data_IF_433716222377
#
_entry.id   IF_433716222377
#
_cell.length_a   1.000
_cell.length_b   1.000
_cell.length_c   1.000
_cell.angle_alpha   90.00
_cell.angle_beta   90.00
_cell.angle_gamma   90.00
#
_symmetry.space_group_name_H-M   'P 1'
#
loop_
_entity.id
_entity.type
_entity.pdbx_description
1 polymer ?
#
# COMPACT_ATOMS: atom_id res chain seq x y z
N UNK A 1 0.25 17.41 7.62
CA UNK A 1 -0.24 16.65 7.11
C UNK A 1 -1.48 15.85 8.13
N UNK A 2 -2.46 15.67 8.78
CA UNK A 2 -3.31 15.72 9.51
C UNK A 2 -3.06 14.97 10.59
N UNK A 3 -1.52 14.48 11.02
CA UNK A 3 -1.07 13.75 11.63
C UNK A 3 0.37 13.71 12.09
N UNK A 4 0.98 13.43 10.67
CA UNK A 4 2.61 13.91 10.52
C UNK A 4 3.02 15.12 9.91
N UNK A 5 3.77 15.71 9.79
CA UNK A 5 4.28 17.47 9.26
C UNK A 5 4.31 17.01 8.13
N UNK A 6 4.58 15.93 6.87
CA UNK A 6 3.80 16.13 6.07
C UNK A 6 3.52 14.27 5.98
N UNK A 7 2.33 14.39 4.73
CA UNK A 7 1.78 12.86 4.30
C UNK A 7 2.28 12.32 2.91
N UNK A 8 2.56 11.16 2.57
CA UNK A 8 2.95 11.09 0.98
C UNK A 8 2.20 10.51 1.12
N UNK A 9 1.48 10.85 -0.69
CA UNK A 9 0.08 9.07 -0.90
C UNK A 9 1.10 8.68 -2.18
N UNK A 10 0.23 7.35 -2.43
CA UNK A 10 0.43 6.70 -3.83
C UNK A 10 -1.06 6.77 -4.39
N UNK A 11 -0.45 6.76 -6.09
CA UNK A 11 -1.97 6.24 -6.74
C UNK A 11 -1.25 5.45 -7.97
N UNK A 12 -0.46 4.60 -7.69
CA UNK A 12 -0.21 3.42 -8.42
C UNK A 12 -1.43 2.81 -9.23
N UNK A 13 -1.15 2.15 -9.85
CA UNK A 13 -2.74 1.23 -10.32
C UNK A 13 -2.72 0.11 -9.36
N UNK A 14 -2.33 -0.63 -8.11
CA UNK A 14 -2.88 -0.98 -7.29
C UNK A 14 -3.69 -0.84 -6.29
N UNK A 15 -3.23 0.96 -5.91
CA UNK A 15 -3.97 1.41 -4.59
C UNK A 15 -5.18 1.77 -4.55
N UNK A 16 -5.99 2.14 -3.61
CA UNK A 16 -7.31 1.89 -2.98
C UNK A 16 -8.01 2.91 -3.97
N UNK A 17 -6.92 4.50 -4.55
CA UNK A 17 -8.01 5.40 -5.31
C UNK A 17 -6.43 5.01 -6.64
N UNK A 18 -6.52 5.36 -7.70
CA UNK A 18 -5.58 5.24 -8.39
C UNK A 18 -5.50 6.52 -10.10
N UNK A 19 -4.03 7.12 -10.18
CA UNK A 19 -3.94 8.06 -11.50
C UNK A 19 -2.97 6.75 -12.50
N UNK A 20 -3.23 5.47 -12.40
CA UNK A 20 -2.55 5.01 -13.17
C UNK A 20 -0.86 4.70 -12.80
N UNK A 21 -0.36 5.89 -12.56
CA UNK A 21 1.18 6.23 -11.97
C UNK A 21 0.93 8.08 -11.62
N UNK A 22 1.01 7.74 -10.33
CA UNK A 22 1.27 9.31 -9.57
C UNK A 22 1.19 9.12 -7.87
N UNK A 23 1.46 10.44 -7.44
CA UNK A 23 1.03 10.60 -6.09
C UNK A 23 1.10 11.80 -5.39
N UNK A 24 0.97 12.26 -4.21
CA UNK A 24 0.41 13.25 -3.79
C UNK A 24 1.19 13.54 -2.18
N UNK A 25 1.62 14.89 -1.94
CA UNK A 25 2.23 15.12 -0.45
C UNK A 25 1.73 16.33 0.15
N UNK A 26 1.06 16.04 1.34
CA UNK A 26 0.29 17.03 1.89
C UNK A 26 1.00 17.40 3.23
N UNK A 27 1.04 18.72 3.78
CA UNK A 27 1.61 18.94 4.65
C UNK A 27 0.74 20.16 5.07
N UNK A 28 0.78 21.46 6.18
CA UNK A 28 0.06 22.19 7.02
C UNK A 28 0.82 23.09 7.10
N UNK A 29 2.55 23.07 6.44
CA UNK A 29 3.90 24.05 6.32
C UNK A 29 3.33 24.73 4.79
N UNK A 30 3.38 26.40 4.94
CA UNK A 30 3.19 26.38 3.51
C UNK A 30 4.34 26.93 2.88
N UNK A 31 5.61 26.96 3.93
CA UNK A 31 6.99 27.03 3.18
C UNK A 31 7.24 26.11 2.66
N UNK A 32 6.90 24.54 3.17
CA UNK A 32 7.73 23.23 3.12
C UNK A 32 6.68 23.12 1.67
N UNK A 33 4.90 23.37 1.57
CA UNK A 33 4.64 23.21 0.10
C UNK A 33 4.59 24.12 -1.31
N UNK A 34 5.55 24.99 -0.59
CA UNK A 34 5.39 25.88 -1.89
C UNK A 34 7.42 25.54 -2.51
N UNK A 35 8.26 24.73 -1.88
CA UNK A 35 9.27 24.31 -1.62
C UNK A 35 9.38 23.09 -2.94
N UNK A 36 8.72 22.24 -2.33
CA UNK A 36 7.55 21.07 -3.04
C UNK A 36 7.25 21.57 -4.06
N UNK A 37 5.87 22.33 -4.84
CA UNK A 37 5.68 22.86 -6.24
C UNK A 37 6.72 23.07 -6.73
N UNK A 38 7.38 24.19 -6.42
CA UNK A 38 9.11 24.45 -6.91
C UNK A 38 9.94 23.20 -7.64
N UNK A 39 10.05 22.54 -6.44
CA UNK A 39 11.19 20.95 -7.16
C UNK A 39 10.68 20.40 -7.79
N UNK A 40 9.38 20.21 -7.51
CA UNK A 40 8.55 18.79 -8.64
C UNK A 40 8.22 19.66 -10.01
N UNK A 41 8.82 20.78 -10.30
CA UNK A 41 9.09 20.95 -12.01
C UNK A 41 9.87 22.20 -12.24
N UNK A 42 11.45 21.09 -12.32
CA UNK A 42 12.45 22.10 -12.47
C UNK A 42 12.91 22.80 -11.88
N UNK A 43 12.43 23.03 -10.75
CA UNK A 43 13.21 24.48 -9.48
C UNK A 43 12.48 25.37 -9.86
N UNK A 44 11.45 26.21 -10.77
CA UNK A 44 11.21 27.28 -11.59
C UNK A 44 10.20 27.90 -10.43
N UNK A 45 10.76 29.13 -10.50
CA UNK A 45 9.62 30.46 -9.72
C UNK A 45 8.72 30.43 -10.02
N UNK A 46 7.70 30.80 -9.00
CA UNK A 46 6.11 30.74 -9.20
C UNK A 46 5.77 31.43 -9.83
N UNK A 47 5.89 32.22 -10.57
CA UNK A 47 5.59 33.01 -11.79
C UNK A 47 5.76 32.60 -13.06
N UNK A 48 6.48 31.49 -13.06
CA UNK A 48 6.85 30.42 -14.41
C UNK A 48 5.29 29.79 -14.72
N UNK A 49 4.83 29.52 -13.64
CA UNK A 49 3.54 28.98 -13.92
C UNK A 49 2.16 29.78 -14.56
N UNK A 50 2.49 31.19 -14.58
CA UNK A 50 1.59 32.03 -14.90
C UNK A 50 2.06 32.86 -15.99
N UNK A 51 3.21 32.21 -16.55
CA UNK A 51 3.46 32.60 -18.00
C UNK A 51 2.58 32.83 -19.22
N UNK A 52 1.52 31.65 -19.25
CA UNK A 52 0.07 31.52 -20.05
C UNK A 52 -0.87 32.15 -19.64
N UNK A 53 -0.93 32.66 -18.60
CA UNK A 53 -2.50 33.80 -18.45
C UNK A 53 -2.17 35.16 -19.00
N UNK A 54 -3.21 35.97 -18.56
CA UNK A 54 -2.69 37.36 -19.95
C UNK A 54 -1.95 38.38 -18.94
N UNK A 55 -1.63 37.99 -17.93
CA UNK A 55 -0.57 39.29 -16.83
C UNK A 55 0.81 38.37 -17.31
N UNK A 56 1.32 37.34 -17.71
CA UNK A 56 2.14 36.77 -17.80
C UNK A 56 3.40 36.69 -18.51
N UNK A 57 4.58 37.26 -17.58
CA UNK A 57 5.65 37.58 -18.21
C UNK A 57 6.17 35.93 -19.20
N UNK A 58 7.14 35.95 -20.47
CA UNK A 58 7.57 34.97 -20.70
C UNK A 58 8.96 34.73 -20.08
N UNK A 59 9.50 35.28 -18.66
CA UNK A 59 10.93 35.40 -18.10
C UNK A 59 10.30 34.17 -16.75
N UNK A 60 11.45 33.65 -16.50
CA UNK A 60 11.53 32.55 -15.32
C UNK A 60 12.91 32.72 -14.93
N UNK A 61 13.02 31.89 -13.66
CA UNK A 61 14.46 31.86 -13.32
C UNK A 61 14.27 30.41 -12.61
N UNK A 62 15.46 29.55 -12.90
CA UNK A 62 15.33 28.17 -12.04
C UNK A 62 16.07 28.36 -10.45
N UNK A 63 15.50 28.41 -9.57
CA UNK A 63 15.96 28.96 -7.88
C UNK A 63 16.39 27.61 -7.32
N UNK A 64 16.33 26.62 -8.13
CA UNK A 64 17.19 25.31 -6.72
C UNK A 64 17.19 24.35 -8.44
N UNK A 65 17.72 23.32 -8.06
CA UNK A 65 18.01 22.29 -9.47
C UNK A 65 16.64 20.97 -8.80
N UNK A 66 15.41 21.51 -9.36
CA UNK A 66 14.54 20.78 -8.96
C UNK A 66 14.39 19.59 -10.28
N UNK A 67 13.26 18.48 -9.83
CA UNK A 67 12.84 17.36 -10.60
C UNK A 67 12.04 17.61 -11.40
N UNK A 68 11.25 16.34 -12.45
CA UNK A 68 10.62 16.14 -13.32
C UNK A 68 9.23 15.73 -12.68
N UNK A 69 8.59 15.67 -11.41
CA UNK A 69 7.63 15.28 -10.97
C UNK A 69 6.05 15.64 -10.75
N UNK A 70 5.60 17.00 -12.09
CA UNK A 70 4.36 16.89 -11.43
C UNK A 70 3.08 15.80 -12.30
N UNK A 71 1.81 15.64 -11.91
CA UNK A 71 1.49 15.26 -12.32
C UNK A 71 0.38 15.72 -13.61
N UNK A 72 -0.08 15.17 -14.57
CA UNK A 72 -0.89 15.59 -15.70
C UNK A 72 -2.44 15.66 -15.47
N UNK A 73 -2.99 16.75 -16.03
CA UNK A 73 -3.95 16.54 -16.18
C UNK A 73 -5.04 15.57 -16.39
N UNK A 74 -4.59 14.89 -17.43
CA UNK A 74 -5.15 13.43 -17.89
C UNK A 74 -4.68 12.56 -16.59
N UNK A 75 -3.80 12.59 -15.85
CA UNK A 75 -3.97 11.69 -14.47
C UNK A 75 -5.16 11.98 -13.57
N UNK A 76 -4.86 13.41 -13.03
CA UNK A 76 -5.66 14.14 -12.71
C UNK A 76 -7.18 13.82 -12.34
N UNK A 77 -7.47 14.10 -13.57
CA UNK A 77 -9.18 13.95 -14.37
C UNK A 77 -9.17 12.37 -13.57
N UNK A 78 -7.90 11.39 -13.91
CA UNK A 78 -8.50 9.94 -13.37
C UNK A 78 -8.87 9.89 -12.13
N UNK A 79 -7.48 10.57 -11.71
CA UNK A 79 -7.80 10.75 -9.58
C UNK A 79 -8.73 11.74 -9.03
N UNK A 80 -9.26 12.72 -9.55
CA UNK A 80 -10.85 13.42 -9.33
C UNK A 80 -11.66 12.43 -9.40
N UNK A 81 -12.15 11.56 -10.57
CA UNK A 81 -13.30 10.68 -10.50
C UNK A 81 -13.32 9.04 -9.73
N UNK A 82 -12.06 9.27 -9.34
CA UNK A 82 -11.85 7.77 -8.14
C UNK A 82 -12.06 8.32 -6.72
N UNK A 83 -11.65 9.65 -6.64
CA UNK A 83 -11.77 10.21 -4.87
C UNK A 83 -13.26 10.86 -4.78
N UNK A 84 -14.07 10.81 -5.83
CA UNK A 84 -15.48 10.72 -5.91
C UNK A 84 -16.37 9.27 -5.34
N UNK A 85 -15.27 8.17 -5.60
CA UNK A 85 -15.67 7.44 -4.82
C UNK A 85 -15.39 6.82 -3.98
N UNK A 86 -14.31 7.47 -3.34
CA UNK A 86 -13.69 6.93 -2.30
C UNK A 86 -13.85 6.13 -0.87
N UNK A 87 -15.39 6.64 -0.40
CA UNK A 87 -15.90 6.20 0.69
C UNK A 87 -16.51 5.17 0.53
N UNK A 88 -17.13 5.06 -1.22
CA UNK A 88 -17.55 3.79 -1.57
C UNK A 88 -16.57 2.73 -1.75
N UNK A 89 -15.21 2.82 -1.89
CA UNK A 89 -14.47 1.75 -2.51
C UNK A 89 -14.07 1.48 -0.71
N UNK A 90 -13.64 2.33 0.02
CA UNK A 90 -13.23 2.35 1.53
C UNK A 90 -14.32 0.91 2.25
N UNK A 91 -15.81 1.79 2.15
CA UNK A 91 -16.88 0.53 3.00
C UNK A 91 -16.60 -0.54 2.27
N UNK A 92 -16.86 -1.17 1.05
CA UNK A 92 -16.44 -1.91 0.42
C UNK A 92 -15.15 -2.99 0.89
N UNK A 93 -14.43 -2.56 0.50
CA UNK A 93 -12.93 -2.85 1.43
C UNK A 93 -13.25 -2.97 3.27
N UNK A 94 -13.68 -2.55 4.34
CA UNK A 94 -14.10 -2.97 5.22
C UNK A 94 -14.38 -3.91 5.46
N UNK A 95 -15.94 -4.27 4.68
CA UNK A 95 -16.68 -4.77 4.63
C UNK A 95 -16.20 -6.14 4.20
N UNK A 96 -15.74 -6.72 3.57
CA UNK A 96 -14.38 -7.34 3.01
C UNK A 96 -13.20 -7.96 4.30
N UNK A 97 -13.16 -6.61 4.61
CA UNK A 97 -11.99 -7.61 5.89
C UNK A 97 -12.62 -7.94 6.72
N UNK A 98 -14.14 -7.01 7.40
CA UNK A 98 -15.08 -7.96 8.10
C UNK A 98 -15.19 -9.48 7.95
N UNK A 99 -15.86 -9.41 6.66
CA UNK A 99 -15.76 -11.29 6.30
C UNK A 99 -14.65 -12.09 6.50
N UNK A 100 -13.41 -12.19 6.67
CA UNK A 100 -12.39 -12.49 6.90
C UNK A 100 -11.86 -12.81 7.95
N UNK A 101 -12.01 -11.58 8.40
CA UNK A 101 -12.14 -11.47 10.17
C UNK A 101 -12.99 -12.62 10.77
N UNK A 102 -14.28 -12.54 10.35
CA UNK A 102 -14.97 -13.62 11.16
C UNK A 102 -15.10 -14.74 10.43
N UNK A 103 -14.14 -15.06 9.06
CA UNK A 103 -14.10 -15.85 8.72
C UNK A 103 -12.88 -17.26 9.28
N UNK A 104 -11.96 -16.18 10.06
CA UNK A 104 -10.75 -16.25 10.75
C UNK A 104 -11.02 -16.92 12.07
N UNK A 105 -11.90 -16.38 12.43
CA UNK A 105 -11.79 -16.25 14.28
C UNK A 105 -11.89 -17.16 15.14
N UNK A 106 -11.94 -18.30 14.27
CA UNK A 106 -11.49 -20.11 15.42
C UNK A 106 -10.33 -20.53 14.21
N UNK A 107 -9.72 -20.09 13.72
CA UNK A 107 -8.30 -20.52 13.51
C UNK A 107 -7.01 -19.76 14.58
N UNK A 108 -6.79 -20.34 15.21
CA UNK A 108 -5.65 -20.22 16.18
C UNK A 108 -4.46 -20.13 15.07
N UNK A 109 -4.35 -20.99 14.25
CA UNK A 109 -2.97 -21.22 12.63
C UNK A 109 -2.86 -19.54 12.18
N UNK A 110 -4.02 -18.53 12.04
CA UNK A 110 -4.52 -17.69 11.25
C UNK A 110 -4.36 -15.89 12.50
N UNK A 111 -3.27 -15.39 12.16
CA UNK A 111 -3.39 -14.04 12.41
C UNK A 111 -3.19 -12.84 11.86
N UNK A 112 -4.92 -12.71 11.86
CA UNK A 112 -6.07 -11.51 11.32
C UNK A 112 -4.50 -10.11 11.82
N UNK A 113 -4.59 -8.88 10.45
CA UNK A 113 -4.23 -7.89 10.83
C UNK A 113 -5.27 -6.43 11.81
N UNK A 114 -4.73 -6.06 12.59
CA UNK A 114 -5.30 -5.36 13.28
C UNK A 114 -5.59 -3.85 13.01
N UNK A 115 -6.61 -3.45 13.60
CA UNK A 115 -6.35 -2.09 13.50
C UNK A 115 -6.86 -1.41 14.95
N UNK A 116 -5.99 -0.29 15.09
CA UNK A 116 -6.60 0.43 16.79
C UNK A 116 -7.87 0.68 16.27
N UNK A 117 -8.26 0.91 17.57
CA UNK A 117 -9.77 1.39 18.03
C UNK A 117 -10.14 2.82 17.62
N UNK A 118 -9.13 3.56 17.46
CA UNK A 118 -9.50 5.15 16.81
C UNK A 118 -8.68 5.31 15.56
N UNK A 119 -8.78 4.72 14.79
CA UNK A 119 -8.17 4.56 13.20
C UNK A 119 -9.42 3.94 12.58
N UNK A 120 -9.32 4.66 11.27
CA UNK A 120 -10.53 4.14 10.22
C UNK A 120 -8.73 3.30 9.12
N UNK A 121 -9.01 2.36 9.38
CA UNK A 121 -8.01 1.75 8.10
C UNK A 121 -8.62 1.67 7.43
N UNK A 122 -7.83 2.05 6.07
CA UNK A 122 -7.97 1.81 4.46
C UNK A 122 -7.89 0.51 4.26
N UNK A 123 -7.75 -0.40 4.33
CA UNK A 123 -8.25 -1.60 3.89
C UNK A 123 -7.32 -1.83 2.76
N UNK A 124 -6.00 -1.26 2.39
CA UNK A 124 -5.40 -1.28 0.95
C UNK A 124 -5.16 -2.89 1.07
N UNK A 125 -4.82 -3.63 1.68
CA UNK A 125 -4.18 -4.97 2.05
C UNK A 125 -4.74 -5.61 3.09
N UNK A 126 -5.25 -7.02 2.81
CA UNK A 126 -5.63 -7.98 4.09
C UNK A 126 -4.29 -8.91 4.37
N UNK A 127 -3.14 -8.46 5.34
CA UNK A 127 -2.29 -9.26 5.39
C UNK A 127 -2.49 -9.64 6.74
N UNK A 128 -2.49 -11.63 6.70
CA UNK A 128 -2.45 -12.07 7.55
C UNK A 128 -1.12 -12.53 7.92
N UNK A 129 -0.76 -13.17 9.20
CA UNK A 129 0.41 -13.85 9.62
C UNK A 129 0.07 -15.19 9.98
N UNK A 130 0.68 -16.35 9.25
CA UNK A 130 0.73 -17.73 9.70
C UNK A 130 1.26 -17.91 11.23
N UNK A 131 0.66 -18.92 11.95
CA UNK A 131 1.37 -19.65 13.10
C UNK A 131 2.53 -21.01 12.89
N UNK A 132 2.85 -20.43 12.71
CA UNK A 132 3.88 -21.81 11.65
C UNK A 132 4.24 -22.79 12.59
N UNK A 133 4.55 -22.76 14.32
CA UNK A 133 4.41 -23.85 15.00
C UNK A 133 3.16 -24.90 15.88
N UNK A 134 2.13 -23.88 14.52
CA UNK A 134 1.10 -24.65 14.17
C UNK A 134 0.62 -25.73 12.78
N UNK A 135 1.68 -25.21 12.07
CA UNK A 135 1.57 -25.40 10.37
C UNK A 135 2.86 -26.34 10.10
N UNK A 136 2.37 -27.46 9.56
CA UNK A 136 3.37 -27.94 8.69
C UNK A 136 4.44 -27.92 7.49
N UNK A 137 3.97 -26.77 6.90
CA UNK A 137 3.88 -26.41 5.67
C UNK A 137 4.46 -24.86 6.32
N UNK A 138 5.87 -24.19 4.97
CA UNK A 138 6.55 -22.53 5.32
C UNK A 138 5.15 -22.01 4.77
N UNK A 139 5.56 -20.90 4.56
CA UNK A 139 4.39 -19.69 4.62
C UNK A 139 4.66 -19.80 2.99
N UNK A 140 6.20 -20.31 1.72
CA UNK A 140 6.20 -20.08 0.57
C UNK A 140 5.02 -21.46 -0.26
N UNK A 141 5.30 -22.50 0.91
CA UNK A 141 3.99 -23.57 0.13
C UNK A 141 3.24 -23.50 0.61
N UNK A 142 2.32 -22.65 1.80
CA UNK A 142 1.17 -22.27 1.69
C UNK A 142 0.66 -21.14 0.71
N UNK A 143 1.26 -20.72 -0.21
CA UNK A 143 1.69 -19.49 -1.12
C UNK A 143 1.47 -20.56 -2.24
N UNK A 144 2.24 -21.48 -2.58
CA UNK A 144 2.41 -22.54 -3.36
C UNK A 144 0.40 -23.02 -3.74
N UNK A 145 0.34 -23.32 -2.47
CA UNK A 145 -0.86 -24.05 -2.25
C UNK A 145 -1.98 -23.33 -2.63
N UNK A 146 -2.31 -22.08 -2.13
CA UNK A 146 -3.37 -20.70 -2.60
C UNK A 146 -2.82 -20.74 -4.08
N UNK A 147 -1.96 -20.60 -4.69
CA UNK A 147 -1.47 -20.77 -6.00
C UNK A 147 -2.52 -21.81 -6.80
N UNK A 148 -2.24 -22.85 -6.64
CA UNK A 148 -2.98 -24.13 -6.97
C UNK A 148 -4.34 -24.16 -7.09
N UNK A 149 -4.71 -23.59 -6.32
CA UNK A 149 -6.12 -23.12 -5.64
C UNK A 149 -6.58 -22.11 -6.74
N UNK A 150 -6.09 -21.48 -7.86
CA UNK A 150 -6.53 -20.23 -8.57
C UNK A 150 -6.61 -18.73 -7.41
N UNK A 151 -5.74 -18.62 -6.30
CA UNK A 151 -5.75 -17.61 -5.27
C UNK A 151 -4.92 -16.71 -5.35
N UNK A 152 -4.60 -16.09 -5.90
CA UNK A 152 -3.11 -15.24 -6.37
C UNK A 152 -2.95 -14.41 -4.87
N UNK A 153 -1.89 -14.46 -4.46
CA UNK A 153 -1.13 -13.94 -2.67
C UNK A 153 -0.08 -13.35 -3.25
N UNK A 154 -0.33 -11.98 -2.34
CA UNK A 154 1.28 -11.77 -2.08
C UNK A 154 2.11 -11.32 -0.91
N UNK A 155 3.64 -11.13 -0.78
CA UNK A 155 4.07 -10.95 0.31
C UNK A 155 4.33 -9.42 0.58
N UNK A 156 3.85 -8.76 1.51
CA UNK A 156 4.62 -7.33 2.02
C UNK A 156 4.98 -7.21 3.13
N UNK A 157 6.46 -6.93 3.35
CA UNK A 157 7.13 -7.04 2.40
C UNK A 157 8.52 -7.89 2.88
N UNK A 158 9.84 -8.27 1.66
CA UNK A 158 10.52 -8.35 2.19
C UNK A 158 11.67 -7.43 2.82
N UNK A 159 11.98 -7.31 3.81
CA UNK A 159 12.45 -6.00 5.05
C UNK A 159 14.22 -5.88 4.25
N UNK A 160 14.21 -4.49 4.04
CA UNK A 160 15.17 -3.68 3.14
C UNK A 160 16.43 -4.54 3.53
N UNK A 161 16.83 -4.76 4.74
CA UNK A 161 18.48 -5.23 5.27
C UNK A 161 18.02 -6.07 4.88
N UNK A 162 17.78 -7.24 4.14
CA UNK A 162 18.02 -8.47 3.52
C UNK A 162 18.52 -8.21 2.11
N UNK A 163 17.66 -6.95 1.37
CA UNK A 163 18.00 -7.11 -0.36
C UNK A 163 19.20 -6.63 -0.38
N UNK A 164 20.43 -7.06 -1.21
CA UNK A 164 21.50 -6.84 -1.60
C UNK A 164 22.69 -6.28 -1.24
N UNK A 165 21.60 -4.68 -2.03
CA UNK A 165 21.58 -3.10 -1.59
C UNK A 165 22.14 -2.85 -0.86
N UNK A 166 21.10 -3.10 0.19
CA UNK A 166 20.90 -2.45 1.85
C UNK A 166 21.94 -3.78 2.59
N UNK A 167 22.02 -4.39 2.26
CA UNK A 167 23.37 -5.30 3.12
C UNK A 167 24.42 -4.71 2.91
N UNK A 168 24.90 -4.96 1.91
CA UNK A 168 26.32 -4.60 1.07
C UNK A 168 26.54 -3.32 1.70
N UNK A 169 25.61 -2.14 0.95
CA UNK A 169 26.13 -0.61 1.36
C UNK A 169 26.30 -0.67 2.49
N UNK A 170 25.58 -1.15 3.50
CA UNK A 170 25.13 -0.47 4.95
C UNK A 170 25.69 -1.59 5.83
N UNK A 171 26.04 -3.39 5.48
CA UNK A 171 26.79 -4.01 6.58
C UNK A 171 25.47 -4.91 7.34
N UNK A 172 24.13 -4.63 6.85
CA UNK A 172 23.05 -5.75 7.81
C UNK A 172 23.51 -7.10 7.32
N UNK A 173 23.20 -7.89 8.99
CA UNK A 173 23.09 -8.47 9.06
C UNK A 173 21.87 -9.12 8.88
N UNK A 174 21.12 -10.60 8.97
CA UNK A 174 19.88 -10.86 9.08
C UNK A 174 19.04 -10.55 10.38
N UNK A 175 19.68 -11.33 11.63
CA UNK A 175 19.38 -11.09 12.96
C UNK A 175 19.77 -9.30 13.16
N UNK A 176 19.92 -8.74 12.16
CA UNK A 176 19.91 -7.10 13.42
C UNK A 176 18.24 -6.81 13.23
N UNK A 177 17.46 -7.12 12.68
CA UNK A 177 16.13 -6.84 12.61
C UNK A 177 15.53 -8.01 12.63
N UNK A 178 15.24 -8.63 13.61
CA UNK A 178 14.83 -9.74 14.48
C UNK A 178 13.24 -9.89 14.06
N UNK A 179 12.60 -9.44 14.30
CA UNK A 179 10.93 -8.72 13.95
C UNK A 179 10.53 -9.05 13.26
N UNK A 180 11.37 -7.84 12.25
CA UNK A 180 10.88 -8.09 10.74
C UNK A 180 11.16 -9.27 9.86
N UNK A 181 11.96 -9.93 10.06
CA UNK A 181 12.61 -11.17 9.78
C UNK A 181 11.53 -12.22 9.81
N UNK A 182 11.20 -12.44 11.26
CA UNK A 182 9.90 -13.18 11.98
C UNK A 182 8.55 -13.15 11.14
N UNK A 183 8.40 -11.85 10.69
CA UNK A 183 7.12 -10.90 10.26
C UNK A 183 6.88 -11.81 8.64
N UNK A 184 8.10 -11.73 8.23
CA UNK A 184 8.77 -11.51 6.74
C UNK A 184 8.24 -13.33 6.14
N UNK A 185 8.75 -14.19 7.45
CA UNK A 185 8.54 -15.25 7.44
C UNK A 185 6.97 -15.63 7.58
N UNK A 186 6.27 -14.94 8.04
CA UNK A 186 5.00 -15.86 8.42
C UNK A 186 3.72 -14.58 7.30
N UNK A 187 4.10 -13.73 7.10
CA UNK A 187 3.50 -12.90 6.17
C UNK A 187 2.97 -13.19 4.84
N UNK A 188 1.01 -13.26 4.73
CA UNK A 188 0.67 -13.72 3.35
C UNK A 188 -0.28 -12.43 3.49
N UNK A 189 -0.59 -11.99 1.86
CA UNK A 189 -1.27 -10.84 1.45
C UNK A 189 -2.48 -11.67 0.37
N UNK A 190 -3.45 -11.63 1.30
CA UNK A 190 -5.00 -12.07 0.64
C UNK A 190 -5.42 -11.11 -0.60
N UNK A 191 -6.03 -11.50 -1.57
CA UNK A 191 -6.84 -10.91 -2.34
C UNK A 191 -7.73 -9.63 -1.64
N UNK A 192 -7.75 -8.25 -1.67
CA UNK A 192 -8.54 -7.35 -1.14
C UNK A 192 -8.35 -6.61 -2.50
N UNK A 193 -9.72 -6.12 -3.20
CA UNK A 193 -10.16 -5.18 -4.14
C UNK A 193 -11.09 -5.12 -4.27
N UNK A 194 -11.66 -3.51 -4.59
CA UNK A 194 -13.38 -3.48 -4.93
C UNK A 194 -14.11 -3.81 -5.78
N UNK A 195 -13.70 -4.68 -6.43
CA UNK A 195 -14.20 -5.58 -7.77
C UNK A 195 -14.56 -6.71 -7.51
N UNK A 196 -14.01 -7.36 -5.98
CA UNK A 196 -14.36 -8.74 -5.57
C UNK A 196 -15.88 -8.97 -5.11
N UNK A 197 -16.28 -10.31 -5.11
CA UNK A 197 -17.55 -10.44 -4.99
C UNK A 197 -17.57 -11.46 -3.49
N UNK A 198 -18.58 -11.27 -2.84
CA UNK A 198 -18.68 -12.27 -1.21
C UNK A 198 -18.03 -13.88 -1.34
N UNK A 199 -18.59 -13.96 -2.72
CA UNK A 199 -18.37 -15.14 -2.91
C UNK A 199 -17.01 -15.46 -3.57
N UNK A 200 -16.25 -14.34 -4.02
CA UNK A 200 -14.77 -14.77 -4.18
C UNK A 200 -14.05 -14.63 -2.53
N UNK A 201 -14.60 -13.77 -1.34
CA UNK A 201 -14.07 -13.55 -0.68
C UNK A 201 -14.21 -15.32 0.34
N UNK A 202 -15.67 -15.50 0.36
CA UNK A 202 -16.10 -17.04 1.01
C UNK A 202 -15.28 -18.28 0.29
N UNK A 203 -14.80 -17.69 -1.41
CA UNK A 203 -13.98 -18.81 -1.91
C UNK A 203 -12.35 -18.91 -1.15
N UNK A 204 -11.76 -17.45 -1.06
CA UNK A 204 -10.88 -17.59 -0.52
C UNK A 204 -10.57 -17.75 1.03
N UNK A 205 -11.55 -17.81 1.88
CA UNK A 205 -11.61 -18.21 3.35
C UNK A 205 -12.20 -19.91 3.43
N UNK A 206 -12.37 -20.61 2.61
CA UNK A 206 -13.31 -21.72 2.41
C UNK A 206 -11.72 -22.56 2.09
N UNK A 207 -10.69 -22.08 1.36
CA UNK A 207 -9.49 -22.60 0.69
C UNK A 207 -8.53 -22.34 1.80
N UNK A 208 -8.37 -20.97 2.50
CA UNK A 208 -7.65 -20.73 3.08
C UNK A 208 -7.96 -21.99 4.93
N UNK A 209 -8.86 -22.36 5.08
CA UNK A 209 -9.67 -23.15 6.20
C UNK A 209 -8.91 -24.61 5.98
N UNK A 210 -9.27 -24.76 4.44
CA UNK A 210 -9.03 -26.17 3.89
C UNK A 210 -7.52 -26.74 4.07
N UNK A 211 -6.93 -25.40 3.33
CA UNK A 211 -5.17 -25.67 3.85
C UNK A 211 -4.41 -25.79 4.74
N UNK A 212 -5.13 -25.11 6.15
CA UNK A 212 -5.17 -25.19 7.45
C UNK A 212 -5.47 -26.24 8.25
N UNK A 213 -6.64 -26.94 7.85
CA UNK A 213 -6.99 -28.04 8.37
C UNK A 213 -6.29 -29.23 7.35
N UNK A 214 -5.67 -29.19 6.80
CA UNK A 214 -4.61 -30.21 6.01
C UNK A 214 -3.14 -30.51 6.71
N UNK A 215 -3.18 -28.90 6.65
CA UNK A 215 -1.50 -29.10 7.28
C UNK A 215 -1.26 -28.34 8.53
N UNK A 216 -2.51 -28.77 9.04
CA UNK A 216 -1.97 -28.76 10.83
C UNK A 216 -1.15 -29.87 11.68
N UNK A 217 -0.33 -29.11 12.65
CA UNK A 217 0.57 -30.16 13.19
C UNK A 217 -0.49 -30.48 14.29
#
# INVERSE_FOLDING_TARGET
GGIADSTCFSFYATKSITTGEGGMVTTNNAEWAARIRMMSLHGLSRDAWNRYSAEGSWYYEILSPGFKYNLTDIAAALGLAQLKKCDRFWKTRERYATLYHEGFRDLPEIICPQAAPHVQHAWHLYAIQLDLDRLRITRNEFIRQLQQAGIGCSVHFIPLHLHPYYRDMYGYRPDDLPVSNMVFQRIISLPLYSKMTEADIDRVIGTVRNLVKENRR
#
